data_IF_975268577381
#
_entry.id   IF_975268577381
#
_cell.length_a   1.000
_cell.length_b   1.000
_cell.length_c   1.000
_cell.angle_alpha   90.00
_cell.angle_beta   90.00
_cell.angle_gamma   90.00
#
_symmetry.space_group_name_H-M   'P 1'
#
loop_
_entity.id
_entity.type
_entity.pdbx_description
1 polymer ?
#
# COMPACT_ATOMS: atom_id res chain seq x y z
N UNK A 1 -0.27 -13.39 -0.93
CA UNK A 1 1.28 -13.91 -0.65
C UNK A 1 2.08 -12.97 -2.06
N UNK A 2 1.47 -13.02 -2.82
CA UNK A 2 1.95 -12.57 -4.37
C UNK A 2 2.23 -11.02 -4.42
N UNK A 3 1.44 -10.03 -3.44
CA UNK A 3 1.03 -8.66 -3.67
C UNK A 3 2.64 -8.22 -2.34
N UNK A 4 3.00 -9.18 -1.70
CA UNK A 4 4.11 -7.92 -0.63
C UNK A 4 5.61 -8.77 -1.56
N UNK A 5 5.85 -9.98 -2.14
CA UNK A 5 6.86 -10.03 -2.89
C UNK A 5 6.83 -9.67 -3.92
N UNK A 6 5.59 -8.89 -4.76
CA UNK A 6 5.73 -7.71 -5.95
C UNK A 6 6.19 -6.28 -5.28
N UNK A 7 5.75 -6.40 -4.51
CA UNK A 7 6.17 -4.32 -3.50
C UNK A 7 7.42 -4.77 -3.39
N UNK A 8 8.15 -6.04 -2.52
CA UNK A 8 9.61 -5.90 -2.60
C UNK A 8 10.13 -6.03 -3.66
N UNK A 9 10.00 -6.73 -4.90
CA UNK A 9 10.74 -7.19 -5.79
C UNK A 9 11.17 -5.39 -6.55
N UNK A 10 9.68 -4.91 -6.23
CA UNK A 10 9.67 -3.67 -7.10
C UNK A 10 10.80 -2.44 -6.29
N UNK A 11 10.84 -2.15 -5.01
CA UNK A 11 11.61 -1.96 -4.14
C UNK A 11 13.09 -1.93 -4.32
N UNK A 12 13.28 -3.23 -4.45
CA UNK A 12 14.92 -3.90 -5.04
C UNK A 12 15.00 -3.15 -6.30
N UNK A 13 14.18 -3.75 -6.86
CA UNK A 13 14.62 -3.09 -8.74
C UNK A 13 15.12 -1.68 -8.91
N UNK A 14 14.00 -0.95 -8.16
CA UNK A 14 14.49 0.56 -7.83
C UNK A 14 15.68 0.74 -6.95
N UNK A 15 16.09 0.21 -6.50
CA UNK A 15 17.52 0.29 -5.68
C UNK A 15 19.01 -0.02 -6.51
N UNK A 16 18.65 -0.96 -7.06
CA UNK A 16 19.30 -1.59 -8.44
C UNK A 16 19.94 -0.62 -9.74
N UNK A 17 18.21 0.02 -9.94
CA UNK A 17 18.19 0.79 -11.30
C UNK A 17 18.98 1.81 -11.13
N UNK A 18 19.13 2.96 -9.40
CA UNK A 18 20.08 3.53 -9.47
C UNK A 18 20.27 3.56 -8.02
N UNK A 19 21.53 3.21 -7.89
CA UNK A 19 21.42 3.31 -6.39
C UNK A 19 21.85 4.67 -5.72
N UNK A 20 22.10 5.62 -6.24
CA UNK A 20 22.52 7.26 -5.28
C UNK A 20 21.14 7.74 -5.81
N UNK A 21 20.26 7.72 -6.84
CA UNK A 21 19.14 8.57 -6.23
C UNK A 21 17.83 7.14 -6.57
N UNK A 22 17.34 5.76 -6.43
CA UNK A 22 16.67 5.38 -6.66
C UNK A 22 15.25 5.48 -6.67
N UNK A 23 14.52 5.24 -8.05
CA UNK A 23 13.51 6.03 -8.19
C UNK A 23 12.02 5.95 -7.54
N UNK A 24 11.09 6.36 -7.11
CA UNK A 24 10.22 6.11 -6.54
C UNK A 24 9.00 5.32 -7.35
N UNK A 25 9.14 4.48 -6.76
CA UNK A 25 7.86 3.20 -7.35
C UNK A 25 6.41 3.57 -6.59
N UNK A 26 4.99 3.81 -7.52
CA UNK A 26 3.87 3.70 -6.78
C UNK A 26 2.97 2.96 -7.14
N UNK A 27 1.98 2.18 -6.48
CA UNK A 27 0.79 1.72 -6.40
C UNK A 27 -0.35 2.41 -7.08
N UNK A 28 -1.25 1.70 -8.24
CA UNK A 28 -2.14 1.99 -9.04
C UNK A 28 -2.77 1.16 -8.55
N UNK A 29 -4.50 1.72 -8.88
CA UNK A 29 -5.78 0.95 -8.50
C UNK A 29 -6.18 0.52 -9.79
N UNK A 30 -6.55 -0.29 -9.94
CA UNK A 30 -7.34 -0.44 -11.33
C UNK A 30 -9.21 0.57 -11.79
N UNK A 31 -8.93 0.42 -12.65
CA UNK A 31 -10.40 1.81 -13.04
C UNK A 31 -10.42 3.24 -12.15
N UNK A 32 -9.03 3.29 -11.17
CA UNK A 32 -9.45 4.48 -11.25
C UNK A 32 -7.81 4.88 -10.80
N UNK A 33 -7.08 4.43 -11.92
CA UNK A 33 -5.93 4.83 -12.62
C UNK A 33 -5.24 6.78 -12.36
N UNK A 34 -4.41 6.79 -12.37
CA UNK A 34 -3.62 8.64 -12.29
C UNK A 34 -3.50 8.73 -14.06
N UNK A 35 -3.70 10.11 -14.15
CA UNK A 35 -3.61 10.48 -15.82
C UNK A 35 -2.05 9.50 -15.95
N UNK A 36 -0.77 10.18 -15.27
CA UNK A 36 0.44 9.92 -15.48
C UNK A 36 0.69 8.81 -15.82
N UNK A 37 -0.21 7.94 -15.21
CA UNK A 37 -0.19 6.17 -15.73
C UNK A 37 -0.55 5.71 -16.86
N UNK A 38 -2.19 6.13 -17.23
CA UNK A 38 -2.98 6.05 -18.72
C UNK A 38 -2.14 6.15 -19.35
N UNK A 39 -1.56 7.58 -19.84
CA UNK A 39 -0.98 8.07 -20.83
C UNK A 39 0.51 7.56 -21.30
N UNK A 40 0.80 6.56 -20.11
CA UNK A 40 1.75 5.40 -21.02
C UNK A 40 1.33 4.59 -22.07
N UNK A 41 0.29 4.51 -22.27
CA UNK A 41 -0.33 3.56 -22.89
C UNK A 41 -0.84 4.13 -24.38
N UNK A 42 -0.58 3.82 -25.69
CA UNK A 42 -1.48 4.36 -27.01
C UNK A 42 -2.68 4.43 -26.85
N UNK A 43 -3.92 3.39 -26.12
CA UNK A 43 -4.94 2.93 -25.77
C UNK A 43 -5.15 3.15 -24.53
N UNK A 44 -6.12 3.34 -24.21
CA UNK A 44 -6.70 3.12 -22.68
C UNK A 44 -8.23 3.41 -22.76
N UNK A 45 -8.90 2.51 -22.32
CA UNK A 45 -10.12 2.59 -21.79
C UNK A 45 -10.77 2.07 -20.29
N UNK A 46 -11.47 2.86 -19.79
CA UNK A 46 -12.06 2.72 -18.57
C UNK A 46 -13.06 1.41 -18.40
N UNK A 47 -13.05 0.51 -18.00
CA UNK A 47 -13.95 -0.57 -17.39
C UNK A 47 -14.34 -0.18 -16.33
N UNK A 48 -16.16 0.35 -16.50
CA UNK A 48 -16.75 0.88 -15.67
C UNK A 48 -17.07 0.06 -14.81
N UNK A 49 -17.20 -0.69 -14.78
CA UNK A 49 -17.55 -1.66 -13.57
C UNK A 49 -16.25 -1.67 -12.45
N UNK A 50 -14.89 -2.07 -13.05
CA UNK A 50 -13.76 -2.20 -12.24
C UNK A 50 -13.57 -0.58 -11.80
N UNK A 51 -14.27 0.27 -12.17
CA UNK A 51 -13.99 1.85 -11.72
C UNK A 51 -15.30 1.68 -10.75
N UNK A 52 -16.53 1.32 -10.66
CA UNK A 52 -17.59 1.07 -9.36
C UNK A 52 -16.88 0.54 -8.15
N UNK A 53 -16.75 -1.18 -8.62
CA UNK A 53 -15.96 -1.65 -7.18
C UNK A 53 -14.79 -0.60 -6.21
N UNK A 54 -13.86 -0.03 -7.19
CA UNK A 54 -12.94 0.64 -6.71
C UNK A 54 -13.56 1.99 -5.92
N UNK A 55 -14.55 2.54 -6.23
CA UNK A 55 -15.13 3.54 -5.50
C UNK A 55 -15.79 2.84 -4.37
N UNK A 56 -16.35 1.80 -4.84
CA UNK A 56 -17.18 1.61 -3.32
C UNK A 56 -16.03 0.84 -2.14
N UNK A 57 -14.86 0.36 -2.65
CA UNK A 57 -13.79 0.16 -1.90
C UNK A 57 -12.58 1.81 -1.29
N UNK A 58 -13.86 2.12 -1.11
CA UNK A 58 -13.43 3.77 -1.17
C UNK A 58 -12.32 4.94 -1.75
N UNK A 59 -11.77 3.95 -3.29
CA UNK A 59 -10.75 4.76 -3.70
C UNK A 59 -11.12 5.73 -4.44
N UNK A 60 -10.45 6.68 -4.61
CA UNK A 60 -10.61 7.77 -5.44
C UNK A 60 -10.18 8.04 -7.16
N UNK A 61 -10.47 8.59 -8.01
CA UNK A 61 -10.10 8.62 -8.98
C UNK A 61 -8.38 9.46 -9.07
N UNK A 62 -7.53 8.90 -9.74
CA UNK A 62 -6.15 8.94 -10.11
C UNK A 62 -5.66 8.34 -8.47
N UNK A 63 -5.86 7.53 -7.61
CA UNK A 63 -5.34 6.63 -6.74
C UNK A 63 -3.85 6.42 -7.35
N UNK A 64 -3.20 6.75 -6.46
CA UNK A 64 -1.56 6.40 -5.99
C UNK A 64 -0.67 6.67 -4.82
N UNK A 65 0.05 5.38 -4.68
CA UNK A 65 0.70 5.63 -3.01
C UNK A 65 1.43 5.22 -3.66
N UNK A 66 2.96 5.20 -2.56
CA UNK A 66 4.38 5.10 -2.73
C UNK A 66 4.14 3.22 -1.98
N UNK A 67 4.62 2.42 -2.71
CA UNK A 67 4.98 0.97 -2.95
C UNK A 67 5.76 0.94 -1.37
N UNK A 68 6.55 2.08 -1.17
CA UNK A 68 7.41 1.89 0.32
C UNK A 68 6.25 1.97 1.60
N UNK A 69 5.51 2.82 1.61
CA UNK A 69 4.46 2.98 2.35
C UNK A 69 3.54 2.18 2.83
N UNK A 70 3.17 1.54 1.62
CA UNK A 70 2.19 0.45 1.57
C UNK A 70 2.55 -0.95 2.01
N UNK A 71 4.03 -1.19 1.70
CA UNK A 71 4.80 -2.48 2.15
C UNK A 71 5.08 -2.59 3.16
N UNK A 72 5.51 -0.74 3.90
CA UNK A 72 5.72 -1.13 5.76
C UNK A 72 4.33 -1.43 6.24
N UNK A 73 3.90 -1.07 6.06
CA UNK A 73 2.23 -1.11 6.29
C UNK A 73 2.18 -2.75 6.49
N UNK A 74 2.49 -2.99 5.55
CA UNK A 74 1.38 -4.76 5.05
C UNK A 74 3.16 -5.53 6.00
N UNK A 75 3.95 -5.23 6.04
CA UNK A 75 5.33 -6.27 7.00
C UNK A 75 5.17 -5.53 8.12
N UNK A 76 4.49 -4.70 9.03
CA UNK A 76 4.69 -3.68 10.28
C UNK A 76 4.26 -4.96 11.10
N UNK A 77 4.48 -5.58 12.12
CA UNK A 77 4.37 -6.83 12.90
C UNK A 77 4.29 -6.32 14.44
N UNK A 78 4.41 -4.71 14.97
CA UNK A 78 4.55 -4.14 16.14
C UNK A 78 4.18 -2.80 15.83
N UNK A 79 3.39 -2.52 16.79
CA UNK A 79 2.61 -1.10 16.63
C UNK A 79 2.20 -0.18 18.21
N UNK A 80 2.88 0.50 18.42
CA UNK A 80 2.28 1.57 19.60
C UNK A 80 0.86 1.39 20.30
N UNK A 81 0.96 1.60 21.58
CA UNK A 81 -0.17 1.33 22.41
C UNK A 81 -1.63 2.51 21.87
N UNK A 82 -0.65 3.47 21.16
CA UNK A 82 -1.55 4.83 20.43
C UNK A 82 -2.24 4.47 19.46
N UNK A 83 -1.17 3.76 18.42
CA UNK A 83 -1.81 3.36 17.24
C UNK A 83 -2.78 2.33 17.14
N UNK A 84 -2.44 1.21 17.93
CA UNK A 84 -3.45 -0.09 18.28
C UNK A 84 -4.80 0.73 18.92
N UNK A 85 -4.93 1.70 19.55
CA UNK A 85 -6.28 2.34 20.20
C UNK A 85 -7.06 3.44 18.79
N UNK A 86 -6.46 3.24 17.98
CA UNK A 86 -6.90 4.27 16.42
C UNK A 86 -8.39 3.10 16.35
N UNK A 87 -9.21 3.94 15.52
CA UNK A 87 -10.13 3.42 14.63
C UNK A 87 -10.23 4.08 13.14
N UNK A 88 -10.48 3.17 12.03
CA UNK A 88 -10.09 1.59 12.34
C UNK A 88 -8.68 1.20 12.41
N UNK A 89 -9.13 0.00 13.38
CA UNK A 89 -7.65 -0.61 13.69
C UNK A 89 -6.58 -0.81 12.13
N UNK A 90 -5.23 -0.70 12.00
CA UNK A 90 -4.33 -0.95 11.38
C UNK A 90 -4.38 -2.32 10.49
N UNK A 91 -4.21 -2.15 9.14
CA UNK A 91 -4.60 -3.62 8.31
C UNK A 91 -3.91 -4.70 8.64
N UNK A 92 -4.63 -5.95 9.21
CA UNK A 92 -3.69 -6.94 9.27
C UNK A 92 -4.22 -7.36 11.05
N UNK A 93 -4.52 -6.33 12.01
CA UNK A 93 -4.45 -6.51 13.17
C UNK A 93 -5.96 -7.33 13.70
N UNK A 94 -5.05 -8.39 14.36
CA UNK A 94 -6.30 -9.06 15.23
C UNK A 94 -7.15 -8.21 16.40
N UNK A 95 -8.77 -7.79 16.00
CA UNK A 95 -8.92 -6.67 17.47
C UNK A 95 -8.69 -7.69 18.80
N UNK A 96 -9.09 -8.48 18.85
CA UNK A 96 -8.98 -9.29 20.09
C UNK A 96 -7.56 -10.42 20.87
N UNK A 97 -6.53 -9.42 19.77
CA UNK A 97 -4.91 -10.01 20.51
C UNK A 97 -4.06 -8.76 19.94
N UNK A 98 -4.36 -7.74 20.88
CA UNK A 98 -3.67 -6.60 20.43
C UNK A 98 -2.25 -6.75 21.43
N UNK A 99 -2.07 -7.76 21.96
CA UNK A 99 -0.76 -8.03 23.07
C UNK A 99 0.34 -7.69 22.41
N UNK A 100 -0.02 -8.94 20.76
CA UNK A 100 0.90 -9.79 20.37
C UNK A 100 1.31 -8.69 19.11
N UNK A 101 0.82 -7.78 19.10
CA UNK A 101 1.40 -6.54 18.26
C UNK A 101 1.87 -5.48 19.13
N UNK A 102 1.77 -5.36 19.99
CA UNK A 102 2.66 -4.18 20.67
C UNK A 102 3.89 -4.59 21.02
N UNK A 103 4.66 -3.09 21.26
CA UNK A 103 5.83 -3.32 21.47
C UNK A 103 6.50 -3.57 22.37
N UNK A 104 7.70 -4.48 22.81
CA UNK A 104 7.78 -4.92 24.38
C UNK A 104 7.87 -3.84 25.51
N UNK A 105 8.46 -2.40 24.79
CA UNK A 105 8.59 -1.63 25.49
C UNK A 105 7.28 -0.57 26.04
N UNK A 106 6.00 -0.97 25.38
CA UNK A 106 5.17 -0.51 25.56
C UNK A 106 3.86 -1.75 27.00
N UNK A 107 5.05 -2.65 27.43
CA UNK A 107 4.08 -3.65 28.64
C UNK A 107 4.90 -2.98 30.01
N UNK A 108 5.79 -2.03 30.08
CA UNK A 108 6.61 -1.59 31.25
C UNK A 108 5.37 -0.30 31.99
#
# INVERSE_FOLDING_TARGET
MDRKCAMETTLHYCKVKNPTHPPTAYLVCAGVEPECFTTLFPVWTVDTVVQDIALEEGKSKGYKEKVSEVHHRLTKTKYTLAELQERPLPEGVEPMKLEFYLEDVEFE
#
